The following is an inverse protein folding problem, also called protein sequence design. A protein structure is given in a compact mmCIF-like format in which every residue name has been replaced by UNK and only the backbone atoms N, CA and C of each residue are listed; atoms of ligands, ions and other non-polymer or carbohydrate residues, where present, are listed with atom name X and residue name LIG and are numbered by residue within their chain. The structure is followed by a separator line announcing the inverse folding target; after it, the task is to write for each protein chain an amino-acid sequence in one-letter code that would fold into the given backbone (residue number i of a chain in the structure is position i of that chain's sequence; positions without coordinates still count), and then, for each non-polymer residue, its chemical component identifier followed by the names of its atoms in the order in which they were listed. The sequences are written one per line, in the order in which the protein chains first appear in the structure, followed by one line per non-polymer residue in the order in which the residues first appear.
data_IF_400664175809
#
_entry.id   IF_400664175809
#
_cell.length_a   1.000
_cell.length_b   1.000
_cell.length_c   1.000
_cell.angle_alpha   90.00
_cell.angle_beta   90.00
_cell.angle_gamma   90.00
#
_symmetry.space_group_name_H-M   'P 1'
#
loop_
_entity.id
_entity.type
_entity.pdbx_description
1 polymer ?
#
# COMPACT_ATOMS: atom_id res chain seq x y z
N UNK A 1 -10.18 -11.03 -7.57
CA UNK A 1 -10.47 -9.39 -7.05
C UNK A 1 -11.13 -9.69 -8.63
N UNK A 2 -11.52 -8.38 -8.85
CA UNK A 2 -12.06 -8.06 -10.73
C UNK A 2 -11.55 -7.07 -10.84
N UNK A 3 -11.43 -6.92 -12.36
CA UNK A 3 -10.63 -5.91 -13.35
C UNK A 3 -11.16 -4.43 -12.95
N UNK A 4 -12.10 -4.29 -12.55
CA UNK A 4 -12.74 -2.91 -12.22
C UNK A 4 -12.25 -2.43 -10.34
N UNK A 5 -11.93 -3.87 -9.41
CA UNK A 5 -11.07 -3.38 -8.22
C UNK A 5 -9.75 -2.61 -8.56
N UNK A 6 -8.98 -3.56 -9.70
CA UNK A 6 -7.28 -3.39 -9.74
C UNK A 6 -7.96 -1.98 -10.36
N UNK A 7 -8.31 -1.28 -11.64
CA UNK A 7 -8.38 -0.15 -12.09
C UNK A 7 -9.11 0.67 -10.98
N UNK A 8 -9.71 0.76 -9.77
CA UNK A 8 -9.73 1.54 -8.85
C UNK A 8 -8.51 1.74 -8.13
N UNK A 9 -8.08 0.74 -7.77
CA UNK A 9 -6.64 0.82 -6.80
C UNK A 9 -5.32 1.74 -7.64
N UNK A 10 -5.56 1.20 -9.17
CA UNK A 10 -4.65 2.21 -10.17
C UNK A 10 -4.84 3.65 -9.40
N UNK A 11 -6.27 4.07 -9.88
CA UNK A 11 -6.90 5.50 -9.44
C UNK A 11 -6.37 6.29 -8.53
N UNK A 12 -6.74 5.59 -7.49
CA UNK A 12 -6.03 5.70 -5.90
C UNK A 12 -4.92 5.90 -5.44
N UNK A 13 -4.02 4.95 -6.76
CA UNK A 13 -2.48 5.10 -6.37
C UNK A 13 -1.43 6.44 -6.83
N UNK A 14 -2.44 6.69 -8.29
CA UNK A 14 -2.24 7.54 -8.63
C UNK A 14 -2.67 8.81 -8.59
N UNK A 15 -3.83 9.10 -7.81
CA UNK A 15 -4.07 10.40 -7.37
C UNK A 15 -3.11 10.78 -6.44
N UNK A 16 -2.29 9.78 -5.69
CA UNK A 16 -1.65 10.44 -4.67
C UNK A 16 0.07 10.43 -5.12
N UNK A 17 0.21 9.92 -6.05
CA UNK A 17 1.32 10.35 -6.94
C UNK A 17 1.97 9.12 -7.22
N UNK A 18 1.53 7.48 -6.85
CA UNK A 18 2.36 6.42 -6.60
C UNK A 18 2.10 6.25 -8.12
N UNK A 19 3.31 5.38 -8.69
CA UNK A 19 3.02 4.77 -9.95
C UNK A 19 3.56 3.27 -9.94
N UNK A 20 2.56 2.32 -9.98
CA UNK A 20 2.03 1.32 -9.30
C UNK A 20 2.36 0.34 -10.69
N UNK A 21 2.66 -0.86 -10.79
CA UNK A 21 3.31 -2.15 -11.59
C UNK A 21 1.77 -2.63 -11.01
N UNK A 22 1.35 -3.63 -11.97
CA UNK A 22 0.61 -4.81 -11.58
C UNK A 22 1.28 -6.27 -11.50
N UNK A 23 1.13 -6.83 -10.25
CA UNK A 23 1.87 -7.60 -9.66
C UNK A 23 1.02 -9.04 -10.10
N UNK A 24 1.45 -10.39 -10.03
CA UNK A 24 0.38 -11.69 -9.81
C UNK A 24 -0.50 -10.93 -9.02
N UNK A 25 -1.71 -12.47 -8.88
CA UNK A 25 -2.99 -12.00 -8.14
C UNK A 25 -3.61 -10.62 -7.69
N UNK A 26 -3.56 -10.08 -9.04
CA UNK A 26 -3.99 -8.93 -9.13
C UNK A 26 -3.91 -7.56 -7.74
N UNK A 27 -2.60 -7.72 -7.39
CA UNK A 27 -2.07 -6.90 -6.10
C UNK A 27 -1.21 -5.56 -7.44
N UNK A 28 -1.26 -4.48 -6.89
CA UNK A 28 -0.74 -3.31 -7.15
C UNK A 28 0.55 -3.26 -6.61
N UNK A 29 1.89 -2.98 -7.05
CA UNK A 29 2.83 -3.06 -6.06
C UNK A 29 4.03 -1.97 -6.58
N UNK A 30 4.40 -1.34 -5.90
CA UNK A 30 5.27 0.36 -6.03
C UNK A 30 6.67 0.31 -5.00
N UNK A 31 7.84 1.09 -5.59
CA UNK A 31 8.51 1.19 -4.77
C UNK A 31 8.37 2.31 -3.83
N UNK A 32 8.13 2.31 -2.45
CA UNK A 32 7.91 3.55 -0.98
C UNK A 32 8.76 4.46 -1.71
N UNK A 33 7.83 5.78 -2.26
CA UNK A 33 8.42 6.96 -2.43
C UNK A 33 9.63 7.37 -1.43
N UNK A 34 10.69 7.46 -1.54
CA UNK A 34 11.46 8.05 -0.31
C UNK A 34 12.73 7.06 -0.40
N UNK A 35 12.30 5.75 -0.18
CA UNK A 35 13.00 4.64 0.40
C UNK A 35 13.27 3.30 -0.51
N UNK A 36 13.99 3.32 -1.78
CA UNK A 36 14.11 2.12 -2.98
C UNK A 36 13.99 0.88 -2.33
N UNK A 37 14.50 0.60 -1.43
CA UNK A 37 14.40 -0.85 -0.36
C UNK A 37 13.71 -1.32 -0.12
N UNK A 38 12.38 -0.52 0.08
CA UNK A 38 11.09 -1.02 0.35
C UNK A 38 10.07 -1.09 -1.01
N UNK A 39 9.41 -1.97 -0.79
CA UNK A 39 8.38 -2.68 -1.37
C UNK A 39 6.75 -2.09 -0.94
N UNK A 40 5.77 -1.70 -1.46
CA UNK A 40 4.75 -1.10 -1.33
C UNK A 40 3.92 -2.33 -2.08
N UNK A 41 2.63 -3.00 -1.29
CA UNK A 41 1.85 -3.69 -2.17
C UNK A 41 0.12 -3.20 -1.80
N UNK A 42 -0.28 -3.33 -2.66
CA UNK A 42 -1.57 -2.75 -2.49
C UNK A 42 -2.93 -3.89 -3.03
N UNK A 43 -3.89 -4.48 -2.07
CA UNK A 43 -4.92 -5.17 -2.90
C UNK A 43 -6.28 -4.62 -2.19
N UNK A 44 -7.35 -4.87 -2.98
CA UNK A 44 -8.82 -4.44 -2.68
C UNK A 44 -9.36 -5.51 -1.86
N UNK A 45 -9.59 -4.95 -0.43
CA UNK A 45 -10.11 -6.10 0.65
C UNK A 45 -11.23 -5.66 0.96
N UNK A 46 -12.11 -5.29 0.31
CA UNK A 46 -13.54 -5.27 0.02
C UNK A 46 -14.15 -3.99 0.32
N UNK A 47 -15.58 -3.97 0.66
CA UNK A 47 -16.01 -3.24 0.97
C UNK A 47 -16.99 -3.66 2.71
N UNK A 48 -17.29 -2.62 3.27
CA UNK A 48 -18.18 -2.33 4.51
C UNK A 48 -19.64 -2.42 4.11
N UNK A 49 -20.20 -3.41 4.72
CA UNK A 49 -21.73 -3.55 4.24
C UNK A 49 -22.68 -2.57 4.88
N UNK A 50 -23.59 -1.64 3.87
CA UNK A 50 -24.15 -0.63 4.36
C UNK A 50 -23.53 0.71 4.37
N UNK A 51 -22.22 0.79 4.26
CA UNK A 51 -21.16 2.19 4.35
C UNK A 51 -21.37 2.63 2.74
N UNK A 52 -20.56 3.73 2.36
CA UNK A 52 -20.71 4.79 1.12
C UNK A 52 -19.39 3.79 0.32
N UNK A 53 -19.13 4.20 -0.72
CA UNK A 53 -17.86 3.56 -1.37
C UNK A 53 -16.20 4.10 -1.20
N UNK A 54 -16.34 5.14 -0.21
CA UNK A 54 -15.13 6.10 -0.01
C UNK A 54 -14.89 5.22 1.28
N UNK A 55 -16.00 4.17 1.84
CA UNK A 55 -15.28 3.31 3.08
C UNK A 55 -14.67 1.88 2.43
N UNK A 56 -14.51 1.73 1.37
CA UNK A 56 -13.97 0.45 0.67
C UNK A 56 -12.98 0.56 1.81
N UNK A 57 -12.33 -0.89 1.09
CA UNK A 57 -11.20 -1.15 1.82
C UNK A 57 -10.26 -1.64 1.31
N UNK A 58 -9.23 -1.41 1.68
CA UNK A 58 -7.65 -1.60 1.18
C UNK A 58 -6.71 -1.94 2.12
N UNK A 59 -6.05 -3.76 2.02
CA UNK A 59 -4.79 -3.56 2.29
C UNK A 59 -3.67 -3.38 1.92
N UNK A 60 -2.79 -2.62 2.43
CA UNK A 60 -1.51 -1.88 2.41
C UNK A 60 -0.53 -2.85 3.35
N UNK A 61 0.71 -3.02 2.19
CA UNK A 61 2.26 -3.83 2.98
C UNK A 61 2.97 -3.22 2.77
N UNK A 62 4.25 -3.11 3.39
CA UNK A 62 5.24 -2.86 3.13
C UNK A 62 6.68 -3.98 3.64
N UNK A 63 7.09 -4.10 2.35
CA UNK A 63 7.83 -5.06 2.50
C UNK A 63 9.61 -4.27 2.48
N UNK A 64 10.41 -4.99 3.07
CA UNK A 64 12.02 -4.63 3.25
C UNK A 64 12.09 -5.69 1.74
N UNK A 65 12.79 -5.10 0.78
CA UNK A 65 13.52 -6.06 -0.92
C UNK A 65 14.82 -6.46 -0.26
N UNK A 66 15.66 -6.46 0.37
CA UNK A 66 16.55 -6.87 0.78
C UNK A 66 16.46 -8.07 1.97
N UNK A 67 16.09 -8.35 3.03
CA UNK A 67 15.61 -9.10 4.17
C UNK A 67 14.59 -10.20 3.41
N UNK A 68 13.39 -9.22 2.18
CA UNK A 68 12.38 -10.35 2.11
C UNK A 68 11.00 -10.14 3.14
N UNK A 69 11.41 -9.44 4.45
CA UNK A 69 10.37 -9.43 5.13
C UNK A 69 9.06 -8.36 5.02
N UNK A 70 8.01 -8.63 5.09
CA UNK A 70 6.77 -7.51 5.76
C UNK A 70 7.27 -7.26 7.07
N UNK A 71 7.57 -5.64 6.71
CA UNK A 71 7.35 -5.00 7.99
C UNK A 71 6.42 -3.88 8.97
N UNK A 72 5.17 -4.02 7.93
CA UNK A 72 4.23 -4.02 8.00
C UNK A 72 3.19 -4.37 6.96
N UNK A 73 1.60 -4.58 7.76
CA UNK A 73 0.29 -4.51 6.80
C UNK A 73 -0.88 -3.80 7.45
N UNK A 74 -1.72 -3.50 7.00
CA UNK A 74 -2.75 -2.76 7.22
C UNK A 74 -3.70 -3.07 6.49
N UNK A 75 -5.18 -2.99 7.06
CA UNK A 75 -6.15 -2.93 6.21
C UNK A 75 -7.11 -1.41 6.67
N UNK A 76 -7.33 -0.70 5.99
CA UNK A 76 -8.15 0.57 5.85
C UNK A 76 -8.72 1.41 5.04
N UNK A 77 -10.02 1.64 5.31
CA UNK A 77 -10.28 2.54 4.21
C UNK A 77 -9.93 3.63 3.52
N UNK A 78 -10.46 3.72 2.34
CA UNK A 78 -9.53 3.87 0.70
C UNK A 78 -9.38 5.74 1.28
N UNK A 79 -10.07 6.52 1.80
CA UNK A 79 -9.74 7.52 2.66
C UNK A 79 -8.95 8.26 2.75
N UNK A 80 -8.41 7.10 4.07
CA UNK A 80 -7.10 6.81 4.66
C UNK A 80 -5.49 6.68 4.16
N UNK A 81 -5.91 5.92 2.47
CA UNK A 81 -4.83 5.75 1.65
C UNK A 81 -3.52 6.91 2.11
N UNK A 82 -3.72 7.84 1.51
CA UNK A 82 -2.99 9.04 1.52
C UNK A 82 -1.90 8.84 2.96
N UNK A 83 -2.78 8.85 4.02
CA UNK A 83 -2.29 9.28 5.44
C UNK A 83 -1.60 8.12 5.97
N UNK A 84 -1.73 6.36 5.24
CA UNK A 84 -1.03 5.66 5.52
C UNK A 84 0.23 5.79 4.45
N UNK A 85 0.07 6.02 3.22
CA UNK A 85 1.46 5.84 2.81
C UNK A 85 2.74 7.19 3.19
N UNK A 86 2.30 8.36 4.14
CA UNK A 86 2.86 8.78 5.18
C UNK A 86 3.82 8.52 6.40
N UNK A 87 2.76 7.44 6.57
CA UNK A 87 3.03 6.32 7.43
C UNK A 87 3.73 5.51 7.63
N UNK A 88 3.58 4.62 6.25
CA UNK A 88 4.97 3.85 5.42
C UNK A 88 6.37 4.10 5.54
N UNK A 89 6.15 5.44 5.28
CA UNK A 89 7.63 6.11 5.04
C UNK A 89 8.36 6.51 6.14
N UNK A 90 7.52 7.29 7.38
CA UNK A 90 7.64 7.01 8.52
C UNK A 90 8.38 6.26 9.46
N UNK A 91 7.60 4.90 9.08
CA UNK A 91 7.66 3.79 9.83
C UNK A 91 9.15 2.87 9.30
N UNK A 92 9.54 2.90 8.16
CA UNK A 92 10.62 2.63 7.20
C UNK A 92 11.83 3.38 7.78
N UNK A 93 11.84 4.80 7.62
CA UNK A 93 12.37 5.90 8.62
C UNK A 93 13.30 4.92 9.85
N UNK A 94 12.05 4.71 10.41
CA UNK A 94 12.42 4.55 12.05
C UNK A 94 13.04 2.49 12.31
N UNK A 95 12.29 1.96 11.13
CA UNK A 95 13.27 0.80 11.09
C UNK A 95 14.68 0.61 10.31
N UNK A 96 14.77 1.33 9.53
CA UNK A 96 16.61 2.09 9.19
C UNK A 96 17.31 1.98 10.34
N UNK A 97 17.14 3.08 11.20
CA UNK A 97 17.60 3.73 12.18
C UNK A 97 17.70 2.28 13.05
N UNK A 98 16.83 1.68 13.81
CA UNK A 98 17.10 0.45 14.46
C UNK A 98 17.94 -0.40 14.12
N UNK A 99 17.60 -1.32 12.55
CA UNK A 99 18.48 -2.09 12.39
C UNK A 99 20.08 -1.44 12.18
N UNK A 100 20.27 -0.47 11.53
CA UNK A 100 21.58 0.14 11.83
C UNK A 100 22.57 0.16 13.19
N UNK A 101 21.97 0.26 14.14
CA UNK A 101 22.46 0.37 15.53
C UNK A 101 23.01 -1.47 15.65
#
# INVERSE_FOLDING_TARGET
MTLKNIEKLVVLAEEHGISCQIAQEECLIAILPGDDDFLLAFTWAGAVEGESPDHELVAVTVSDLLTEVTVAAWQIPTYLFGLVLRQAQMLVSAHKDFVSE
#
